data_IF_060812613787
#
_entry.id   IF_060812613787
#
_cell.length_a   1.000
_cell.length_b   1.000
_cell.length_c   1.000
_cell.angle_alpha   90.00
_cell.angle_beta   90.00
_cell.angle_gamma   90.00
#
_symmetry.space_group_name_H-M   'P 1'
#
loop_
_entity.id
_entity.type
_entity.pdbx_description
1 polymer ?
#
# COMPACT_ATOMS: atom_id res chain seq x y z
N UNK A 1 36.06 8.18 2.13
CA UNK A 1 35.51 9.42 2.79
C UNK A 1 34.20 9.22 2.80
N UNK A 2 33.63 8.43 3.82
CA UNK A 2 31.98 8.46 3.49
C UNK A 2 31.27 9.23 3.88
N UNK A 3 30.29 9.99 3.03
CA UNK A 3 29.31 10.97 2.68
C UNK A 3 29.27 10.93 4.21
N UNK A 4 29.15 12.13 5.77
CA UNK A 4 28.20 11.64 6.21
C UNK A 4 26.56 11.94 6.19
N UNK A 5 25.79 11.47 6.28
CA UNK A 5 24.36 10.93 6.24
C UNK A 5 23.63 12.08 6.72
N UNK A 6 24.60 13.18 7.57
CA UNK A 6 23.84 13.96 9.03
C UNK A 6 23.25 15.52 7.72
N UNK A 7 23.76 15.11 6.46
CA UNK A 7 23.12 16.54 5.09
C UNK A 7 22.22 15.71 5.12
N UNK A 8 21.40 14.26 5.00
CA UNK A 8 20.21 14.22 4.16
C UNK A 8 19.03 14.79 5.08
N UNK A 9 19.28 15.70 5.89
CA UNK A 9 18.46 16.11 6.69
C UNK A 9 17.38 17.36 6.04
N UNK A 10 16.66 17.85 6.11
CA UNK A 10 15.98 18.43 5.74
C UNK A 10 16.06 18.97 4.06
N UNK A 11 14.49 17.94 3.58
CA UNK A 11 14.34 18.42 2.06
C UNK A 11 14.58 16.94 1.44
N UNK A 12 15.27 16.33 1.76
CA UNK A 12 15.55 14.59 0.93
C UNK A 12 14.23 14.12 0.85
N UNK A 13 13.58 14.55 -0.24
CA UNK A 13 12.37 13.80 -0.67
C UNK A 13 12.58 12.38 -1.42
N UNK A 14 12.04 11.71 -1.21
CA UNK A 14 12.14 10.29 -1.41
C UNK A 14 11.18 8.82 -1.33
N UNK A 15 11.00 8.22 -1.27
CA UNK A 15 11.83 7.04 -1.36
C UNK A 15 11.06 5.94 -1.95
N UNK A 16 11.47 5.31 -3.08
CA UNK A 16 10.50 4.35 -3.06
C UNK A 16 11.19 3.14 -4.29
N UNK A 17 11.19 2.19 -3.27
CA UNK A 17 11.10 0.28 -4.25
C UNK A 17 10.23 0.53 -4.82
N UNK A 18 10.55 0.26 -6.55
CA UNK A 18 10.20 0.12 -7.44
C UNK A 18 8.70 -0.96 -7.18
N UNK A 19 7.77 -0.61 -7.66
CA UNK A 19 6.69 -1.76 -7.08
C UNK A 19 5.73 -1.56 -8.54
N UNK A 20 5.98 -3.02 -9.04
CA UNK A 20 5.07 -2.95 -10.46
C UNK A 20 3.95 -3.78 -10.06
N UNK A 21 3.16 -2.25 -10.09
CA UNK A 21 1.78 -2.20 -9.90
C UNK A 21 1.44 -3.17 -11.41
N UNK A 22 1.49 -4.73 -11.36
CA UNK A 22 0.78 -4.98 -12.68
C UNK A 22 -0.67 -4.98 -13.23
N UNK A 23 -0.78 -3.50 -14.04
CA UNK A 23 -1.83 -2.65 -14.60
C UNK A 23 -3.19 -3.55 -15.11
N UNK A 24 -2.46 -4.78 -15.38
CA UNK A 24 -3.27 -5.95 -16.22
C UNK A 24 -4.76 -5.52 -15.25
N UNK A 25 -5.66 -4.98 -15.89
CA UNK A 25 -7.29 -4.67 -15.37
C UNK A 25 -7.46 -4.82 -13.97
N UNK A 26 -7.64 -4.35 -13.19
CA UNK A 26 -8.82 -3.83 -12.03
C UNK A 26 -9.93 -4.30 -12.80
N UNK A 27 -10.83 -5.02 -13.45
CA UNK A 27 -11.98 -5.38 -13.43
C UNK A 27 -13.04 -4.20 -11.93
N UNK A 28 -13.20 -3.90 -12.41
CA UNK A 28 -14.57 -3.18 -11.67
C UNK A 28 -15.24 -4.62 -11.22
N UNK A 29 -14.39 -5.32 -10.72
CA UNK A 29 -15.29 -6.85 -10.04
C UNK A 29 -16.08 -5.72 -9.61
N UNK A 30 -17.46 -6.77 -9.60
CA UNK A 30 -18.34 -6.16 -8.15
C UNK A 30 -17.70 -6.60 -7.17
N UNK A 31 -17.19 -5.64 -6.53
CA UNK A 31 -17.01 -5.90 -5.24
C UNK A 31 -18.21 -6.26 -4.47
N UNK A 32 -18.19 -7.61 -4.41
CA UNK A 32 -19.52 -8.57 -3.32
C UNK A 32 -18.38 -7.91 -2.28
N UNK A 33 -17.71 -7.24 -1.86
CA UNK A 33 -17.56 -6.69 -0.17
C UNK A 33 -18.22 -5.96 0.29
N UNK A 34 -19.47 -6.27 0.15
CA UNK A 34 -20.79 -6.41 0.61
C UNK A 34 -20.64 -6.68 2.14
N UNK A 35 -19.75 -7.98 2.13
CA UNK A 35 -19.02 -8.75 3.91
C UNK A 35 -18.24 -8.41 4.59
N UNK A 36 -17.61 -7.20 4.04
CA UNK A 36 -16.63 -6.27 5.26
C UNK A 36 -17.71 -5.37 6.04
N UNK A 37 -18.78 -4.59 5.67
CA UNK A 37 -19.33 -3.58 6.20
C UNK A 37 -20.54 -4.02 6.94
N UNK A 38 -20.75 -5.71 6.83
CA UNK A 38 -21.67 -5.93 8.29
C UNK A 38 -20.42 -6.26 9.56
N UNK A 39 -20.71 -5.44 10.38
CA UNK A 39 -20.37 -5.93 12.06
C UNK A 39 -21.44 -6.59 11.96
N UNK A 40 -20.86 -8.28 12.41
CA UNK A 40 -21.57 -8.82 12.69
C UNK A 40 -22.28 -8.99 14.09
N UNK A 41 -23.32 -8.92 13.82
CA UNK A 41 -24.46 -8.28 14.83
C UNK A 41 -24.29 -9.54 16.09
N UNK A 42 -23.52 -10.15 16.07
CA UNK A 42 -23.12 -11.72 16.86
C UNK A 42 -22.04 -11.45 17.81
N UNK A 43 -21.02 -10.07 17.54
CA UNK A 43 -19.97 -9.50 17.90
C UNK A 43 -20.11 -8.74 19.17
N UNK A 44 -20.07 -8.97 20.09
CA UNK A 44 -20.51 -7.84 21.46
C UNK A 44 -19.44 -7.75 22.39
N UNK A 45 -18.33 -6.99 22.41
CA UNK A 45 -17.38 -7.24 22.86
C UNK A 45 -17.35 -7.26 24.68
N UNK A 46 -18.56 -6.99 24.87
CA UNK A 46 -18.82 -6.95 26.16
C UNK A 46 -19.55 -8.26 26.94
N UNK A 47 -19.54 -9.27 25.58
CA UNK A 47 -20.22 -10.35 26.31
C UNK A 47 -18.84 -11.48 26.40
N UNK A 48 -17.99 -11.20 27.57
CA UNK A 48 -17.13 -12.03 27.72
C UNK A 48 -17.72 -13.05 28.30
N UNK A 49 -18.40 -14.20 26.96
CA UNK A 49 -18.50 -15.63 27.70
C UNK A 49 -17.31 -15.85 27.91
N UNK A 50 -16.88 -16.42 29.15
CA UNK A 50 -16.23 -17.68 29.67
C UNK A 50 -16.67 -18.88 29.35
N UNK A 51 -17.33 -19.43 28.33
CA UNK A 51 -16.98 -20.63 27.50
C UNK A 51 -15.62 -21.20 26.91
N UNK A 52 -14.28 -21.07 27.75
CA UNK A 52 -13.84 -22.58 27.46
C UNK A 52 -14.45 -23.12 26.85
N UNK A 53 -14.94 -23.22 25.89
CA UNK A 53 -14.93 -24.70 25.06
C UNK A 53 -14.09 -25.11 24.63
N UNK A 54 -13.27 -25.69 25.44
CA UNK A 54 -12.00 -26.66 25.06
C UNK A 54 -12.79 -27.91 23.89
N UNK A 55 -11.85 -27.36 22.65
CA UNK A 55 -11.99 -27.98 21.55
C UNK A 55 -11.66 -29.40 21.51
N UNK A 56 -12.40 -30.50 22.46
CA UNK A 56 -11.74 -32.11 22.61
C UNK A 56 -11.64 -32.19 21.34
N UNK A 57 -10.85 -32.36 20.88
CA UNK A 57 -10.25 -33.30 19.66
C UNK A 57 -10.39 -34.88 19.41
N UNK A 58 -11.01 -34.74 19.49
CA UNK A 58 -11.03 -36.85 19.50
C UNK A 58 -9.66 -37.19 18.79
N UNK A 59 -8.98 -38.32 19.46
CA UNK A 59 -7.87 -38.65 18.88
C UNK A 59 -8.31 -39.15 17.00
N UNK A 60 -9.05 -39.67 16.62
CA UNK A 60 -9.70 -39.93 15.48
C UNK A 60 -9.31 -38.47 14.27
N UNK A 61 -10.11 -37.67 14.87
CA UNK A 61 -9.90 -35.72 14.37
C UNK A 61 -8.41 -35.30 14.25
N UNK A 62 -7.78 -35.61 15.49
CA UNK A 62 -6.44 -35.21 15.36
C UNK A 62 -5.60 -36.18 14.10
N UNK A 63 -5.75 -37.38 14.46
CA UNK A 63 -4.89 -38.21 13.33
C UNK A 63 -5.43 -37.76 12.11
N UNK A 64 -6.52 -37.44 11.83
CA UNK A 64 -6.74 -37.15 10.43
C UNK A 64 -6.55 -35.69 10.07
N UNK A 65 -6.42 -34.67 10.64
CA UNK A 65 -5.85 -33.68 10.80
C UNK A 65 -4.02 -33.60 10.41
N UNK A 66 -3.93 -34.63 11.06
CA UNK A 66 -2.27 -34.68 10.92
C UNK A 66 -1.95 -35.71 9.48
N UNK A 67 -2.80 -36.23 8.89
CA UNK A 67 -2.66 -37.13 7.48
C UNK A 67 -2.78 -35.84 6.97
N UNK A 68 -3.69 -34.82 6.74
CA UNK A 68 -3.73 -33.32 6.00
C UNK A 68 -3.06 -32.92 5.89
N UNK A 69 -1.99 -32.57 7.18
CA UNK A 69 -0.67 -31.90 7.33
C UNK A 69 -0.04 -32.27 6.76
N UNK A 70 0.49 -33.88 6.71
CA UNK A 70 1.47 -34.80 6.14
C UNK A 70 1.77 -34.74 4.41
N UNK A 71 0.06 -35.05 3.68
CA UNK A 71 -0.31 -34.97 2.41
C UNK A 71 0.34 -33.43 1.87
N UNK A 72 -0.32 -32.22 2.70
CA UNK A 72 0.69 -30.92 2.61
C UNK A 72 2.01 -30.89 2.61
N UNK A 73 2.89 -31.42 3.27
CA UNK A 73 4.28 -31.71 3.49
C UNK A 73 4.85 -32.24 2.66
N UNK A 74 4.15 -33.34 1.78
CA UNK A 74 4.76 -33.95 1.08
C UNK A 74 5.28 -33.75 0.13
N UNK A 75 5.16 -32.40 -0.40
CA UNK A 75 6.15 -31.74 -1.37
C UNK A 75 7.46 -31.71 -1.64
N UNK A 76 7.80 -32.95 -0.70
CA UNK A 76 9.06 -32.46 -0.01
C UNK A 76 9.67 -33.34 -0.79
N UNK A 77 10.07 -34.28 -2.39
CA UNK A 77 10.37 -34.86 -3.01
C UNK A 77 10.57 -33.94 -4.51
N UNK A 78 10.76 -32.79 -4.57
CA UNK A 78 10.97 -31.70 -5.39
C UNK A 78 12.96 -31.82 -5.06
N UNK A 79 13.63 -32.12 -6.15
CA UNK A 79 15.11 -31.67 -5.61
C UNK A 79 15.45 -30.43 -5.63
N UNK A 80 15.70 -30.13 -4.74
CA UNK A 80 16.23 -28.97 -4.60
C UNK A 80 17.58 -28.01 -5.62
N UNK A 81 17.21 -27.37 -6.81
CA UNK A 81 18.01 -27.12 -7.23
C UNK A 81 18.33 -25.33 -6.60
N UNK A 82 19.79 -25.63 -6.74
CA UNK A 82 20.71 -24.44 -6.25
C UNK A 82 21.31 -24.25 -6.94
N UNK A 83 22.20 -24.98 -8.05
CA UNK A 83 23.29 -24.46 -8.76
C UNK A 83 22.88 -23.28 -9.99
N UNK A 84 24.16 -22.13 -9.54
CA UNK A 84 23.67 -20.93 -10.42
C UNK A 84 22.59 -19.76 -10.36
N UNK A 85 22.61 -20.26 -8.86
CA UNK A 85 21.11 -19.04 -8.61
C UNK A 85 22.03 -17.82 -7.75
N UNK A 86 20.73 -16.93 -7.70
CA UNK A 86 21.36 -16.14 -7.00
C UNK A 86 21.69 -16.26 -5.50
N UNK A 87 22.07 -15.18 -4.38
CA UNK A 87 22.12 -15.87 -3.13
C UNK A 87 20.70 -15.59 -2.52
N UNK A 88 20.26 -14.81 -3.26
CA UNK A 88 18.23 -14.62 -2.88
C UNK A 88 17.48 -15.46 -2.75
N UNK A 89 18.12 -16.29 -4.32
CA UNK A 89 17.18 -17.27 -4.36
C UNK A 89 17.71 -19.07 -4.44
N UNK A 90 18.70 -19.25 -3.89
CA UNK A 90 19.74 -20.46 -3.48
C UNK A 90 19.00 -20.55 -2.10
N UNK A 91 18.30 -21.78 -2.07
CA UNK A 91 17.37 -22.16 -1.04
C UNK A 91 18.70 -22.69 0.12
N UNK A 92 17.75 -21.93 1.89
CA UNK A 92 18.57 -22.14 2.76
C UNK A 92 17.82 -22.87 3.69
N UNK A 93 18.52 -23.67 4.68
CA UNK A 93 18.00 -24.60 5.63
C UNK A 93 18.36 -24.45 7.05
N UNK A 94 17.94 -24.54 8.22
CA UNK A 94 18.05 -24.58 9.28
C UNK A 94 18.47 -26.25 9.44
N UNK A 95 20.11 -26.08 10.34
CA UNK A 95 20.41 -27.46 10.61
C UNK A 95 21.06 -26.96 11.72
N UNK A 96 20.59 -28.27 12.77
CA UNK A 96 21.58 -28.94 14.09
C UNK A 96 22.69 -29.04 14.04
N UNK A 97 23.69 -28.05 15.10
CA UNK A 97 24.85 -28.78 15.00
C UNK A 97 25.85 -29.93 15.07
N UNK A 98 24.52 -30.71 15.99
CA UNK A 98 24.96 -32.16 16.09
C UNK A 98 24.92 -33.07 14.63
N UNK A 99 24.13 -32.71 14.02
CA UNK A 99 23.82 -33.66 12.48
C UNK A 99 24.88 -32.62 11.21
N UNK A 100 25.27 -31.43 11.47
CA UNK A 100 26.68 -30.45 10.97
C UNK A 100 27.71 -31.79 11.01
N UNK A 101 28.07 -31.78 12.80
CA UNK A 101 29.47 -32.52 13.04
C UNK A 101 29.85 -33.55 12.40
N UNK A 102 28.43 -34.72 11.90
CA UNK A 102 28.81 -35.70 11.27
C UNK A 102 29.38 -35.50 10.19
N UNK A 103 29.85 -34.49 9.09
CA UNK A 103 30.28 -34.24 8.34
C UNK A 103 31.49 -34.07 8.58
N UNK A 104 32.16 -33.85 9.91
CA UNK A 104 33.51 -33.45 10.43
C UNK A 104 34.07 -34.72 10.73
N UNK A 105 33.76 -35.57 10.97
CA UNK A 105 34.29 -36.99 11.51
C UNK A 105 35.60 -36.95 11.14
N UNK A 106 35.78 -37.14 9.82
CA UNK A 106 37.26 -37.64 9.37
C UNK A 106 38.13 -36.13 8.72
N UNK A 107 39.09 -36.58 8.43
CA UNK A 107 39.85 -35.58 8.22
C UNK A 107 39.72 -35.71 6.69
N UNK A 108 39.31 -34.27 5.86
CA UNK A 108 39.40 -34.30 4.28
C UNK A 108 40.13 -34.48 3.74
N UNK A 109 41.32 -34.55 4.01
CA UNK A 109 42.57 -35.18 2.88
C UNK A 109 42.73 -36.12 2.82
N UNK A 110 43.37 -36.92 4.81
CA UNK A 110 43.84 -38.05 4.62
C UNK A 110 42.76 -38.96 5.37
N UNK A 111 41.59 -38.99 5.31
CA UNK A 111 40.64 -39.56 6.25
C UNK A 111 40.80 -40.32 7.19
N UNK A 112 42.09 -39.79 8.35
CA UNK A 112 41.82 -40.33 9.69
C UNK A 112 40.80 -39.79 10.18
N UNK A 113 40.28 -40.36 11.51
CA UNK A 113 39.20 -39.84 12.30
C UNK A 113 39.83 -39.02 13.16
N UNK A 114 38.57 -37.92 13.27
CA UNK A 114 38.60 -37.42 15.15
C UNK A 114 39.75 -36.34 14.70
N UNK A 115 39.75 -35.11 13.49
CA UNK A 115 40.19 -34.32 14.15
C UNK A 115 39.69 -32.72 14.67
N UNK A 116 40.59 -32.61 15.20
CA UNK A 116 40.61 -31.39 16.30
C UNK A 116 39.63 -29.99 15.71
N UNK A 117 38.39 -30.12 16.34
CA UNK A 117 37.73 -29.26 15.85
C UNK A 117 37.05 -27.46 16.81
N UNK A 118 37.19 -26.64 16.22
CA UNK A 118 36.96 -25.40 16.59
C UNK A 118 35.72 -24.80 16.28
N UNK A 119 34.31 -24.74 16.94
CA UNK A 119 33.16 -24.16 16.49
C UNK A 119 33.04 -22.55 16.93
N UNK A 120 33.03 -21.49 15.61
CA UNK A 120 32.43 -20.26 15.77
C UNK A 120 31.74 -19.74 15.59
N UNK A 121 30.76 -18.72 15.61
CA UNK A 121 29.99 -18.10 14.77
C UNK A 121 30.03 -16.61 14.36
N UNK A 122 29.19 -16.34 13.35
CA UNK A 122 29.27 -14.32 13.29
C UNK A 122 27.91 -14.16 12.62
N UNK A 123 27.08 -13.91 13.46
CA UNK A 123 25.82 -13.97 13.63
C UNK A 123 25.06 -15.29 13.17
N UNK A 124 24.49 -15.32 11.88
CA UNK A 124 23.89 -17.05 11.45
C UNK A 124 24.74 -17.98 10.43
N UNK A 125 26.05 -17.07 10.56
CA UNK A 125 27.31 -17.64 10.28
C UNK A 125 27.95 -18.63 10.53
N UNK A 126 28.07 -20.02 10.51
CA UNK A 126 28.91 -21.27 11.41
C UNK A 126 30.68 -20.88 10.25
N UNK A 127 31.25 -20.85 11.24
CA UNK A 127 32.79 -21.29 11.06
C UNK A 127 33.30 -22.16 12.14
N UNK A 128 33.51 -22.99 10.75
CA UNK A 128 34.18 -24.58 11.25
C UNK A 128 35.61 -24.54 11.00
N UNK A 129 36.66 -24.50 12.15
CA UNK A 129 38.03 -25.00 12.09
C UNK A 129 38.74 -26.24 12.46
N UNK A 130 39.06 -27.23 11.32
CA UNK A 130 39.60 -28.94 11.25
C UNK A 130 40.61 -28.86 11.02
N UNK A 131 41.08 -29.74 11.96
CA UNK A 131 42.71 -29.60 11.70
C UNK A 131 43.01 -31.74 12.46
N UNK A 132 43.58 -31.89 11.30
CA UNK A 132 44.00 -33.15 11.21
C UNK A 132 45.35 -33.43 12.54
N UNK A 133 45.26 -34.46 13.49
CA UNK A 133 46.15 -34.93 14.10
C UNK A 133 47.24 -35.69 13.30
N UNK A 134 47.13 -36.31 12.59
CA UNK A 134 47.81 -37.01 11.62
C UNK A 134 48.48 -36.34 10.61
N UNK A 135 47.94 -36.07 9.58
CA UNK A 135 48.61 -35.04 8.39
C UNK A 135 48.88 -33.35 8.51
N UNK A 136 48.08 -33.15 10.05
CA UNK A 136 48.56 -31.93 9.86
C UNK A 136 47.72 -30.75 9.04
N UNK A 137 46.82 -31.17 8.26
CA UNK A 137 45.80 -30.19 7.47
C UNK A 137 44.85 -29.71 8.20
N UNK A 138 45.12 -28.30 8.08
CA UNK A 138 44.15 -27.04 8.20
C UNK A 138 42.84 -27.44 7.12
N UNK A 139 41.17 -27.22 7.42
CA UNK A 139 40.32 -26.98 6.65
C UNK A 139 39.57 -25.73 7.43
N UNK A 140 39.47 -24.73 6.64
CA UNK A 140 38.52 -24.21 7.42
C UNK A 140 37.12 -23.68 6.22
N UNK A 141 35.68 -24.39 7.11
CA UNK A 141 34.38 -24.05 6.50
C UNK A 141 33.74 -22.92 7.16
N UNK A 142 33.29 -22.28 6.09
CA UNK A 142 31.86 -21.39 6.49
C UNK A 142 30.90 -21.88 5.61
N UNK A 143 29.55 -21.81 6.79
CA UNK A 143 28.13 -22.22 6.16
C UNK A 143 27.41 -21.13 5.10
N UNK A 144 28.41 -20.04 4.54
CA UNK A 144 27.43 -19.04 4.11
C UNK A 144 28.70 -18.50 3.15
N UNK A 145 28.69 -18.35 2.22
CA UNK A 145 29.22 -17.24 1.30
C UNK A 145 29.43 -15.81 1.60
N UNK A 146 30.49 -14.75 1.83
CA UNK A 146 30.87 -13.75 1.43
C UNK A 146 30.18 -12.72 1.12
N UNK A 147 29.53 -12.17 1.61
CA UNK A 147 29.20 -10.54 0.31
C UNK A 147 30.64 -9.39 0.66
N UNK A 148 31.83 -9.15 0.06
CA UNK A 148 32.45 -8.67 0.58
C UNK A 148 33.16 -8.97 2.16
N UNK A 149 32.86 -8.21 3.29
CA UNK A 149 33.52 -8.62 4.70
C UNK A 149 32.08 -9.02 5.62
N UNK A 150 31.03 -9.20 4.36
CA UNK A 150 30.25 -10.12 5.78
C UNK A 150 29.22 -11.20 5.45
N UNK A 151 29.25 -11.98 6.35
CA UNK A 151 28.50 -13.19 5.88
C UNK A 151 27.09 -12.70 4.68
N UNK A 152 26.75 -13.66 4.08
CA UNK A 152 25.77 -13.51 2.90
C UNK A 152 24.58 -13.47 3.65
N UNK A 153 24.03 -14.30 4.57
CA UNK A 153 22.74 -14.84 5.07
C UNK A 153 22.80 -13.36 6.30
N UNK A 154 24.11 -13.10 6.59
CA UNK A 154 23.17 -11.68 7.95
C UNK A 154 22.88 -10.55 6.83
N UNK A 155 22.98 -10.03 5.98
CA UNK A 155 23.03 -9.15 4.90
C UNK A 155 21.33 -9.38 4.62
N UNK A 156 21.52 -10.80 4.20
CA UNK A 156 20.14 -11.33 3.57
C UNK A 156 18.82 -11.11 4.32
N UNK A 157 19.20 -11.93 5.41
CA UNK A 157 17.81 -11.72 6.55
C UNK A 157 17.74 -9.98 7.18
N UNK A 158 18.60 -9.64 7.16
CA UNK A 158 18.53 -8.11 7.33
C UNK A 158 17.82 -7.33 6.56
N UNK A 159 17.79 -7.76 4.82
CA UNK A 159 16.98 -7.07 3.65
C UNK A 159 15.65 -7.70 4.21
N UNK A 160 15.46 -8.97 4.67
CA UNK A 160 14.18 -9.99 4.36
C UNK A 160 13.43 -9.02 5.45
N UNK A 161 14.12 -8.70 6.93
CA UNK A 161 13.30 -7.85 7.62
C UNK A 161 13.14 -6.96 7.82
N UNK A 162 13.58 -6.20 6.75
CA UNK A 162 13.09 -4.48 6.34
C UNK A 162 11.77 -5.40 5.05
N UNK A 163 12.12 -5.73 4.04
CA UNK A 163 10.99 -6.12 2.88
C UNK A 163 9.89 -6.67 3.93
N UNK A 164 10.09 -7.47 4.71
CA UNK A 164 8.56 -7.79 5.35
C UNK A 164 7.66 -6.89 6.38
N UNK A 165 8.71 -5.86 6.30
CA UNK A 165 7.71 -4.70 7.19
C UNK A 165 8.28 -5.22 8.72
N UNK A 166 9.20 -6.14 8.99
CA UNK A 166 8.99 -7.18 10.47
C UNK A 166 9.43 -6.09 11.72
N UNK A 167 8.87 -5.95 12.61
CA UNK A 167 9.63 -5.75 13.88
C UNK A 167 10.87 -6.73 14.31
N UNK A 168 11.93 -6.23 14.66
CA UNK A 168 13.26 -6.45 14.44
C UNK A 168 13.53 -7.21 15.59
N UNK A 169 12.96 -6.84 16.81
CA UNK A 169 13.06 -7.39 17.93
C UNK A 169 11.94 -8.61 18.26
N UNK A 170 10.85 -8.22 17.36
CA UNK A 170 10.28 -9.71 16.98
C UNK A 170 10.83 -10.99 16.29
N UNK A 171 11.88 -10.51 15.40
CA UNK A 171 11.55 -11.65 14.81
C UNK A 171 13.78 -12.07 15.53
N UNK A 172 14.33 -11.38 16.59
CA UNK A 172 15.34 -11.91 16.99
C UNK A 172 14.98 -12.58 18.12
N UNK A 173 13.96 -12.56 19.02
CA UNK A 173 13.00 -12.65 19.58
C UNK A 173 12.55 -14.57 19.57
N UNK A 174 11.81 -14.76 17.80
CA UNK A 174 12.12 -16.06 17.51
C UNK A 174 12.84 -16.73 16.94
N UNK A 175 14.60 -16.34 17.00
CA UNK A 175 15.72 -16.99 16.87
C UNK A 175 16.20 -17.11 18.30
N UNK A 176 15.71 -16.28 19.23
CA UNK A 176 16.63 -16.71 20.26
C UNK A 176 15.57 -17.69 21.17
N UNK A 177 14.02 -17.86 20.84
CA UNK A 177 13.50 -19.04 21.45
C UNK A 177 13.31 -20.18 20.93
N UNK A 178 14.11 -20.58 19.61
CA UNK A 178 14.75 -21.70 18.57
C UNK A 178 15.77 -21.91 18.88
N UNK A 179 16.63 -20.81 19.77
CA UNK A 179 18.54 -20.83 20.04
C UNK A 179 18.90 -20.97 18.60
N UNK A 180 18.56 -20.77 17.76
CA UNK A 180 18.64 -20.29 16.01
C UNK A 180 20.18 -18.82 16.20
N UNK A 181 21.06 -19.15 16.02
CA UNK A 181 22.19 -18.34 16.25
C UNK A 181 22.23 -17.53 15.32
N UNK A 182 21.94 -15.67 15.45
CA UNK A 182 21.86 -14.80 15.18
C UNK A 182 22.59 -13.38 15.55
N UNK A 183 22.79 -12.50 15.15
CA UNK A 183 23.42 -11.48 15.25
C UNK A 183 22.45 -10.42 15.97
N UNK A 184 23.14 -9.58 16.83
CA UNK A 184 22.31 -8.44 17.72
C UNK A 184 21.72 -7.40 16.69
N UNK A 185 20.63 -7.04 17.29
CA UNK A 185 20.34 -5.84 16.73
C UNK A 185 20.77 -4.74 16.55
N UNK A 186 22.04 -4.59 17.03
CA UNK A 186 22.54 -3.13 16.38
C UNK A 186 23.15 -3.21 15.20
N UNK A 187 23.69 -4.50 14.70
CA UNK A 187 23.69 -5.23 13.54
C UNK A 187 23.18 -4.84 12.13
N UNK A 188 21.91 -5.66 12.98
CA UNK A 188 20.70 -5.00 12.21
C UNK A 188 20.82 -3.61 11.55
N UNK A 189 20.45 -2.78 12.20
CA UNK A 189 20.66 -1.40 12.21
C UNK A 189 21.87 -0.80 11.40
N UNK A 190 23.18 -1.30 11.45
CA UNK A 190 24.24 -1.14 11.28
C UNK A 190 24.12 -1.41 9.40
N UNK A 191 23.61 -2.78 8.99
CA UNK A 191 23.07 -3.21 7.61
C UNK A 191 22.20 -2.10 7.07
N UNK A 192 21.43 -1.77 7.80
CA UNK A 192 19.94 -0.72 7.35
C UNK A 192 20.56 0.35 6.99
N UNK A 193 21.43 1.06 8.00
CA UNK A 193 22.30 2.49 7.73
C UNK A 193 22.94 2.36 6.75
N UNK A 194 23.98 1.39 7.29
CA UNK A 194 25.46 1.53 5.82
C UNK A 194 25.06 0.66 4.81
N UNK A 195 24.28 0.19 4.23
CA UNK A 195 23.68 -0.64 3.68
C UNK A 195 22.82 -0.97 2.43
N UNK A 196 21.50 -1.37 3.31
CA UNK A 196 19.74 -1.09 2.72
C UNK A 196 19.66 -0.14 2.42
N UNK A 197 19.74 1.13 3.34
CA UNK A 197 19.49 1.93 2.36
C UNK A 197 20.18 2.84 1.83
N UNK A 198 20.81 3.20 1.63
CA UNK A 198 22.00 3.07 0.66
C UNK A 198 21.94 2.98 -1.10
N UNK A 199 21.16 1.60 -0.95
CA UNK A 199 21.32 1.18 -2.04
C UNK A 199 19.72 1.36 -2.50
N UNK A 200 18.90 1.11 -1.78
CA UNK A 200 17.71 1.40 -1.88
C UNK A 200 17.28 2.44 -2.62
N UNK A 201 17.96 3.73 -1.98
CA UNK A 201 17.64 5.24 -3.01
C UNK A 201 18.42 5.50 -3.57
N UNK A 202 19.66 5.22 -3.77
CA UNK A 202 20.43 5.11 -5.36
C UNK A 202 19.65 4.09 -6.33
N UNK A 203 19.36 3.48 -5.84
CA UNK A 203 18.09 2.48 -7.05
C UNK A 203 16.83 3.38 -7.15
N UNK A 204 15.90 3.92 -6.62
CA UNK A 204 15.20 4.63 -6.77
C UNK A 204 15.54 6.24 -7.47
N UNK A 205 16.40 7.01 -7.17
CA UNK A 205 17.05 8.02 -7.85
C UNK A 205 16.91 7.46 -8.90
N UNK A 206 18.19 6.44 -9.71
CA UNK A 206 18.10 6.20 -10.94
C UNK A 206 16.93 5.98 -11.71
N UNK A 207 15.91 4.81 -11.25
CA UNK A 207 14.54 4.52 -11.75
C UNK A 207 13.89 6.35 -12.17
N UNK A 208 14.05 6.85 -10.69
CA UNK A 208 12.93 8.28 -11.11
C UNK A 208 13.59 9.25 -11.62
N UNK A 209 14.90 8.64 -12.54
CA UNK A 209 15.53 10.12 -13.41
C UNK A 209 15.18 9.48 -14.73
N UNK A 210 14.86 8.11 -14.88
CA UNK A 210 14.53 7.13 -16.45
C UNK A 210 13.22 8.14 -16.64
N UNK A 211 12.46 7.54 -15.74
CA UNK A 211 11.08 7.66 -15.68
C UNK A 211 11.17 9.30 -16.33
N UNK A 212 11.85 10.48 -15.26
CA UNK A 212 11.41 11.80 -15.54
C UNK A 212 11.89 12.36 -16.76
N UNK A 213 12.76 11.48 -17.54
CA UNK A 213 13.55 11.63 -18.45
C UNK A 213 12.82 11.62 -19.30
N UNK A 214 12.52 10.22 -19.44
CA UNK A 214 11.21 9.86 -20.47
C UNK A 214 9.75 10.99 -20.72
N UNK A 215 9.54 11.57 -20.12
CA UNK A 215 8.41 12.64 -19.71
C UNK A 215 8.62 14.08 -19.40
N UNK A 216 10.06 14.05 -20.42
CA UNK A 216 9.96 15.51 -20.33
C UNK A 216 9.37 15.78 -22.01
N UNK A 217 8.75 17.41 -21.49
CA UNK A 217 7.94 18.16 -22.84
C UNK A 217 6.80 16.95 -22.96
N UNK A 218 6.13 16.12 -21.86
CA UNK A 218 5.22 15.17 -22.51
C UNK A 218 4.13 16.02 -21.81
N UNK A 219 2.95 15.87 -22.53
CA UNK A 219 1.59 16.13 -21.28
C UNK A 219 1.48 15.52 -20.30
N UNK A 220 1.02 15.13 -19.41
CA UNK A 220 1.04 14.37 -18.17
C UNK A 220 -0.28 14.39 -17.39
N UNK A 221 -1.31 13.75 -16.76
CA UNK A 221 -1.98 13.20 -15.60
C UNK A 221 -1.88 13.29 -14.54
N UNK A 222 -1.57 13.69 -13.57
CA UNK A 222 -1.03 13.30 -12.45
C UNK A 222 -2.13 13.28 -10.77
N UNK A 223 -1.77 12.11 -10.56
CA UNK A 223 -2.90 11.98 -9.05
C UNK A 223 -2.08 11.97 -7.82
N UNK A 224 -2.13 12.37 -7.01
CA UNK A 224 -1.98 12.55 -5.83
C UNK A 224 -2.96 12.04 -4.18
N UNK A 225 -1.99 11.59 -3.63
CA UNK A 225 -2.47 11.04 -2.15
C UNK A 225 -1.77 10.70 -0.78
N UNK A 226 -2.80 11.03 0.25
CA UNK A 226 -1.44 10.93 1.59
C UNK A 226 -1.89 9.36 2.03
N UNK A 227 -0.72 9.23 2.69
CA UNK A 227 -1.16 8.57 3.69
C UNK A 227 -0.31 8.47 4.98
N UNK A 228 -1.40 7.99 6.24
CA UNK A 228 -0.42 7.81 7.31
C UNK A 228 0.07 7.19 8.01
N UNK A 229 1.26 7.07 8.35
CA UNK A 229 1.42 5.44 9.46
C UNK A 229 0.99 4.77 10.74
N UNK A 230 -0.13 5.59 11.36
CA UNK A 230 -1.09 4.77 11.98
C UNK A 230 -2.49 6.13 11.73
N UNK A 231 -3.41 5.63 13.08
CA UNK A 231 -4.62 6.09 13.03
C UNK A 231 -4.80 7.24 13.35
N UNK A 232 -6.03 7.93 13.38
CA UNK A 232 -6.23 9.33 14.17
C UNK A 232 -4.89 10.75 14.34
N UNK A 233 -4.84 11.02 15.29
CA UNK A 233 -4.13 12.30 15.43
C UNK A 233 -2.52 11.91 16.16
N UNK A 234 -2.09 10.30 16.20
CA UNK A 234 -0.97 9.81 16.26
C UNK A 234 0.05 9.46 15.58
N UNK A 235 -0.51 9.66 14.31
CA UNK A 235 0.78 9.48 13.20
C UNK A 235 1.97 10.42 13.44
N UNK A 236 2.70 9.74 13.11
CA UNK A 236 4.35 10.19 13.19
C UNK A 236 4.72 10.68 11.63
N UNK A 237 4.61 9.53 10.84
CA UNK A 237 4.87 10.09 9.58
C UNK A 237 3.63 10.19 8.49
N UNK A 238 3.55 11.22 7.46
CA UNK A 238 2.75 10.98 6.58
C UNK A 238 3.74 10.85 5.42
N UNK A 239 3.13 10.09 4.27
CA UNK A 239 3.71 9.83 2.87
C UNK A 239 3.18 10.66 1.71
N UNK A 240 3.54 11.45 0.98
CA UNK A 240 2.33 11.72 -0.20
C UNK A 240 2.93 11.45 -1.36
N UNK A 241 1.91 10.86 -1.96
CA UNK A 241 2.48 9.53 -3.32
C UNK A 241 2.06 10.43 -4.58
N UNK A 242 2.85 10.70 -5.15
CA UNK A 242 1.99 10.83 -7.15
C UNK A 242 2.64 9.97 -7.99
N UNK A 243 1.35 9.79 -8.44
CA UNK A 243 1.10 8.92 -9.60
C UNK A 243 1.11 9.26 -11.21
N UNK A 244 1.15 9.29 -12.12
CA UNK A 244 1.02 9.43 -13.16
C UNK A 244 0.35 8.74 -13.79
N UNK A 245 -1.10 9.16 -13.74
CA UNK A 245 -1.67 8.28 -14.86
C UNK A 245 -1.85 8.10 -16.51
N UNK A 246 -0.93 8.85 -16.73
CA UNK A 246 -0.44 8.97 -18.40
C UNK A 246 0.26 7.67 -18.37
N UNK A 247 1.14 7.31 -18.14
CA UNK A 247 2.55 6.23 -17.65
C UNK A 247 2.10 4.83 -16.65
N UNK A 248 0.63 5.34 -15.89
CA UNK A 248 0.99 4.31 -14.85
C UNK A 248 1.57 3.50 -13.72
N UNK A 249 2.36 4.67 -13.47
CA UNK A 249 3.67 4.83 -12.42
C UNK A 249 3.67 5.63 -11.24
N UNK A 250 4.54 5.09 -10.56
CA UNK A 250 4.67 6.30 -9.02
C UNK A 250 5.82 6.91 -9.56
N UNK A 251 5.55 8.16 -9.46
CA UNK A 251 6.91 9.08 -10.25
C UNK A 251 7.60 9.70 -8.77
N UNK A 252 7.00 10.33 -8.04
CA UNK A 252 7.21 11.21 -6.70
C UNK A 252 6.67 10.46 -5.25
N UNK A 253 7.59 10.91 -4.14
CA UNK A 253 6.79 10.64 -2.83
C UNK A 253 7.42 11.41 -1.71
N UNK A 254 7.14 11.92 -0.93
CA UNK A 254 7.11 13.17 0.06
C UNK A 254 7.13 12.10 0.81
N UNK A 255 8.36 11.94 1.97
CA UNK A 255 8.15 11.13 3.37
C UNK A 255 8.24 12.84 4.43
N UNK A 256 7.17 12.82 5.07
CA UNK A 256 6.80 14.12 5.95
C UNK A 256 6.68 13.86 7.40
N UNK A 257 7.30 14.32 8.33
CA UNK A 257 7.21 13.88 9.89
C UNK A 257 6.36 15.26 10.78
N UNK A 258 5.06 14.27 11.54
CA UNK A 258 4.36 15.22 11.95
C UNK A 258 5.04 16.56 12.80
N UNK A 259 6.22 16.53 13.33
CA UNK A 259 7.24 17.78 14.09
C UNK A 259 7.38 18.96 12.74
N UNK A 260 7.27 18.35 11.67
CA UNK A 260 8.15 19.24 10.70
C UNK A 260 6.54 19.82 10.08
N UNK A 261 5.59 19.23 10.11
CA UNK A 261 4.23 19.60 9.49
C UNK A 261 3.15 20.18 10.54
N UNK A 262 4.00 20.46 11.78
CA UNK A 262 3.14 20.99 13.09
C UNK A 262 2.35 20.18 13.74
N UNK A 263 1.90 19.14 12.61
CA UNK A 263 0.75 18.58 13.39
C UNK A 263 0.38 16.69 12.30
N UNK A 264 -0.57 15.93 12.81
CA UNK A 264 -0.54 14.70 12.08
C UNK A 264 -1.67 15.13 10.84
N UNK A 265 -2.71 16.04 11.24
CA UNK A 265 -2.80 16.38 10.45
C UNK A 265 -3.08 17.53 8.97
N UNK A 266 -1.91 18.17 9.21
CA UNK A 266 -1.15 19.02 8.65
C UNK A 266 -0.22 17.85 7.27
N UNK A 267 0.38 16.85 7.86
CA UNK A 267 1.35 16.18 6.77
C UNK A 267 1.03 15.93 5.39
N UNK A 268 -0.21 15.51 5.58
CA UNK A 268 -0.69 15.57 4.22
C UNK A 268 -0.80 17.10 2.90
N UNK A 269 -1.21 17.91 3.57
CA UNK A 269 -0.79 19.40 2.88
C UNK A 269 0.49 19.80 2.53
N UNK A 270 1.61 19.42 3.50
CA UNK A 270 2.96 19.78 3.69
C UNK A 270 3.79 18.68 2.84
N UNK A 271 3.00 17.60 2.34
CA UNK A 271 3.60 16.80 1.57
C UNK A 271 3.20 16.83 0.15
N UNK A 272 2.00 17.82 0.03
CA UNK A 272 1.31 18.12 -1.09
C UNK A 272 2.06 19.03 -1.77
N UNK A 273 2.33 20.16 -0.95
CA UNK A 273 3.29 21.69 -1.33
C UNK A 273 4.81 21.35 -1.63
N UNK A 274 5.31 20.24 -0.67
CA UNK A 274 6.61 19.60 -1.27
C UNK A 274 6.66 18.93 -2.60
N UNK A 275 5.63 18.38 -2.54
CA UNK A 275 5.48 17.03 -3.53
C UNK A 275 5.58 18.22 -4.86
N UNK A 276 5.01 19.68 -4.91
CA UNK A 276 4.63 20.58 -5.86
C UNK A 276 6.09 21.30 -6.47
N UNK A 277 6.56 21.86 -5.35
CA UNK A 277 7.92 22.39 -5.39
C UNK A 277 9.14 21.22 -5.98
N UNK A 278 8.62 20.11 -6.19
CA UNK A 278 9.63 19.01 -6.88
C UNK A 278 9.38 19.13 -8.49
N UNK A 279 7.88 18.93 -8.05
CA UNK A 279 7.28 18.67 -9.64
C UNK A 279 7.40 19.82 -10.85
N UNK A 280 7.37 21.15 -10.31
CA UNK A 280 7.39 22.45 -10.64
C UNK A 280 8.73 22.35 -11.22
N UNK A 281 9.65 21.77 -10.76
CA UNK A 281 11.23 22.04 -11.34
C UNK A 281 11.55 21.04 -12.54
N UNK A 282 10.25 19.73 -12.69
CA UNK A 282 10.40 18.96 -13.55
C UNK A 282 10.35 19.44 -14.99
N UNK A 283 10.73 18.92 -15.91
CA UNK A 283 9.92 19.07 -17.79
C UNK A 283 8.94 18.73 -18.03
N UNK A 284 7.99 18.27 -17.42
CA UNK A 284 7.08 17.75 -17.81
C UNK A 284 5.91 19.01 -17.92
N UNK A 285 5.21 18.65 -18.97
CA UNK A 285 3.71 19.38 -19.04
C UNK A 285 2.78 18.38 -18.16
N UNK A 286 2.28 19.35 -17.12
CA UNK A 286 1.44 18.86 -16.24
C UNK A 286 -0.11 19.30 -16.62
N UNK A 287 -0.91 19.07 -17.31
CA UNK A 287 -2.33 19.55 -17.24
C UNK A 287 -2.93 19.08 -16.70
N UNK A 288 -3.36 18.47 -15.93
CA UNK A 288 -4.01 17.95 -14.93
C UNK A 288 -3.94 17.10 -14.01
N UNK A 289 -3.96 17.19 -12.52
CA UNK A 289 -4.04 16.82 -11.52
C UNK A 289 -5.26 16.27 -10.51
N UNK A 290 -5.42 15.13 -10.12
CA UNK A 290 -6.34 14.60 -9.43
C UNK A 290 -5.95 14.37 -7.96
N UNK A 291 -7.06 14.90 -7.23
CA UNK A 291 -6.76 14.26 -5.22
C UNK A 291 -7.90 14.28 -4.83
N UNK A 292 -7.91 13.88 -3.43
CA UNK A 292 -8.89 14.08 -2.63
C UNK A 292 -9.68 15.51 -2.41
N UNK A 293 -10.53 15.52 -1.50
CA UNK A 293 -11.56 16.52 -1.34
C UNK A 293 -10.46 17.39 0.19
N UNK A 294 -9.30 17.71 -0.03
CA UNK A 294 -8.60 17.85 1.18
C UNK A 294 -8.88 19.09 0.84
N UNK A 295 -9.34 20.30 1.95
CA UNK A 295 -9.64 21.59 2.13
C UNK A 295 -8.71 22.44 1.76
N UNK A 296 -7.50 22.45 2.27
CA UNK A 296 -6.54 23.06 2.22
C UNK A 296 -5.70 22.81 1.03
N UNK A 297 -5.15 21.49 0.53
CA UNK A 297 -4.96 21.35 -0.63
C UNK A 297 -5.52 21.94 -2.20
N UNK A 298 -7.12 22.04 -1.79
CA UNK A 298 -8.16 22.41 -3.16
C UNK A 298 -7.83 24.17 -2.90
N UNK A 299 -7.42 24.84 -1.92
CA UNK A 299 -7.39 26.04 -1.60
C UNK A 299 -6.21 26.39 -2.50
N UNK A 300 -4.97 26.17 -1.66
CA UNK A 300 -3.62 26.06 -2.66
C UNK A 300 -3.40 25.64 -4.33
N UNK A 301 -4.28 24.70 -4.80
CA UNK A 301 -4.55 24.43 -6.07
C UNK A 301 -4.76 25.77 -6.49
N UNK A 302 -6.59 26.20 -6.48
CA UNK A 302 -6.85 27.26 -6.61
C UNK A 302 -6.01 28.74 -6.75
N UNK A 303 -5.81 28.58 -5.47
CA UNK A 303 -5.26 30.12 -5.01
C UNK A 303 -3.30 30.48 -5.06
N UNK A 304 -3.01 29.72 -4.82
CA UNK A 304 -1.31 29.86 -5.04
C UNK A 304 -0.52 29.01 -6.17
N UNK A 305 -1.22 28.04 -6.86
CA UNK A 305 -0.70 27.40 -7.78
C UNK A 305 -0.48 27.73 -9.14
N UNK A 306 -1.64 28.73 -9.30
CA UNK A 306 -1.72 29.58 -10.82
C UNK A 306 -0.87 30.46 -10.66
N UNK A 307 -0.48 30.93 -9.99
CA UNK A 307 0.60 32.53 -9.57
C UNK A 307 2.08 31.32 -9.93
N UNK A 308 2.22 30.31 -9.28
CA UNK A 308 3.91 30.02 -9.25
C UNK A 308 3.63 28.89 -10.58
N UNK A 309 2.74 28.64 -11.41
CA UNK A 309 3.11 28.59 -13.02
C UNK A 309 3.46 29.32 -13.85
N UNK A 310 2.47 30.60 -13.39
CA UNK A 310 2.84 31.86 -14.41
C UNK A 310 4.58 32.29 -13.94
N UNK A 311 5.04 32.09 -12.91
CA UNK A 311 6.37 32.69 -12.56
C UNK A 311 7.23 31.73 -13.11
N UNK A 312 6.78 30.44 -13.29
CA UNK A 312 7.65 29.61 -13.94
C UNK A 312 7.10 29.23 -15.15
N UNK A 313 6.70 29.91 -15.82
CA UNK A 313 6.27 29.94 -17.11
C UNK A 313 5.83 28.62 -17.92
N UNK A 314 5.03 27.76 -16.89
CA UNK A 314 4.66 26.82 -17.23
C UNK A 314 3.32 26.40 -17.35
N UNK A 315 2.28 25.78 -17.83
CA UNK A 315 0.81 26.01 -18.45
C UNK A 315 0.27 25.58 -16.85
N UNK A 316 -1.18 26.34 -17.11
CA UNK A 316 -1.88 26.35 -16.00
C UNK A 316 -2.53 24.95 -16.02
N UNK A 317 -2.53 24.08 -14.46
CA UNK A 317 -3.08 22.79 -13.97
C UNK A 317 -4.03 23.05 -13.32
N UNK A 318 -5.34 22.03 -14.25
CA UNK A 318 -6.70 21.81 -13.81
C UNK A 318 -6.89 20.75 -13.00
N UNK A 319 -7.37 21.29 -11.62
CA UNK A 319 -7.33 20.49 -10.16
C UNK A 319 -8.64 19.89 -10.28
N UNK A 320 -8.80 18.27 -10.16
CA UNK A 320 -10.22 17.69 -10.03
C UNK A 320 -9.87 16.82 -8.73
N UNK A 321 -11.23 16.48 -8.50
CA UNK A 321 -11.29 16.13 -7.10
C UNK A 321 -11.45 14.55 -8.05
N UNK A 322 -11.05 13.14 -6.73
CA UNK A 322 -11.26 12.02 -7.48
C UNK A 322 -13.15 11.25 -7.58
N UNK A 323 -12.93 10.62 -8.16
CA UNK A 323 -14.13 10.07 -8.76
C UNK A 323 -14.74 9.30 -7.27
N UNK A 324 -13.45 8.36 -6.96
CA UNK A 324 -14.06 7.11 -6.16
C UNK A 324 -14.25 8.04 -4.73
N UNK A 325 -13.45 8.67 -4.09
CA UNK A 325 -13.73 9.22 -2.64
C UNK A 325 -15.14 9.76 -2.86
N UNK A 326 -15.62 10.57 -3.65
CA UNK A 326 -16.99 11.22 -3.80
C UNK A 326 -18.07 10.18 -4.04
N UNK A 327 -17.63 8.68 -4.85
CA UNK A 327 -18.68 7.90 -4.84
C UNK A 327 -18.32 7.46 -3.37
N UNK A 328 -17.80 6.85 -2.55
CA UNK A 328 -17.75 6.09 -1.44
C UNK A 328 -18.19 7.49 -0.25
N UNK A 329 -18.01 8.55 -0.45
CA UNK A 329 -19.08 9.63 0.54
C UNK A 329 -20.55 9.29 0.21
N UNK A 330 -21.00 9.31 -0.86
CA UNK A 330 -22.54 8.95 -2.00
C UNK A 330 -22.55 7.74 -0.75
N UNK A 331 -21.88 6.74 -0.89
CA UNK A 331 -22.36 5.31 -0.53
C UNK A 331 -22.36 5.24 0.78
N UNK A 332 -22.09 5.93 1.59
CA UNK A 332 -21.41 6.13 2.93
C UNK A 332 -22.77 6.83 3.72
N UNK A 333 -23.25 7.88 3.03
CA UNK A 333 -24.72 8.41 2.98
C UNK A 333 -25.28 7.63 3.22
N UNK A 334 -25.69 7.30 2.29
CA UNK A 334 -27.13 6.52 1.34
C UNK A 334 -26.95 5.03 2.44
N UNK A 335 -26.11 4.60 3.22
CA UNK A 335 -26.08 3.92 4.48
C UNK A 335 -26.64 4.18 5.36
N UNK A 336 -26.03 5.17 5.73
CA UNK A 336 -26.62 6.01 6.95
C UNK A 336 -28.14 6.12 7.00
N UNK A 337 -28.65 7.03 5.69
CA UNK A 337 -30.04 7.16 5.45
C UNK A 337 -31.25 5.87 5.47
N UNK A 338 -30.49 5.14 4.85
CA UNK A 338 -31.22 3.39 4.93
C UNK A 338 -31.38 2.86 6.49
N UNK A 339 -30.82 3.17 7.81
CA UNK A 339 -30.78 3.02 8.70
C UNK A 339 -31.97 3.31 9.53
N UNK A 340 -32.66 4.18 8.84
CA UNK A 340 -33.20 5.34 9.40
C UNK A 340 -34.90 4.76 9.28
N UNK A 341 -35.71 4.32 10.44
CA UNK A 341 -36.93 3.98 9.94
C UNK A 341 -37.31 4.83 8.62
N UNK A 342 -38.22 3.76 7.71
CA UNK A 342 -38.70 4.71 6.91
C UNK A 342 -38.13 4.70 5.25
N UNK A 343 -36.64 4.25 5.81
CA UNK A 343 -35.74 4.78 4.61
C UNK A 343 -35.44 3.76 4.40
N UNK A 344 -35.61 2.57 4.63
CA UNK A 344 -34.71 1.22 3.95
C UNK A 344 -34.61 0.76 2.52
N UNK A 345 -35.95 1.92 1.48
CA UNK A 345 -35.94 1.74 0.63
C UNK A 345 -34.33 2.43 -0.30
N UNK A 346 -33.73 3.83 0.67
CA UNK A 346 -33.00 4.07 -0.11
C UNK A 346 -31.47 3.14 -0.22
N UNK A 347 -31.28 2.06 0.99
CA UNK A 347 -30.05 1.32 0.74
C UNK A 347 -30.57 0.43 -0.70
N UNK A 348 -31.45 -0.23 -0.76
CA UNK A 348 -32.05 -0.87 -1.85
C UNK A 348 -31.04 0.00 -3.52
N UNK A 349 -31.74 0.73 -2.90
CA UNK A 349 -31.55 1.84 -4.42
C UNK A 349 -29.49 2.30 -4.62
N UNK A 350 -28.79 2.24 -3.53
CA UNK A 350 -27.53 2.83 -2.96
C UNK A 350 -26.37 2.42 -4.42
N UNK A 351 -26.48 1.06 -4.64
CA UNK A 351 -25.89 0.38 -5.30
C UNK A 351 -25.77 1.71 -7.13
N UNK A 352 -27.53 1.66 -7.21
CA UNK A 352 -27.77 1.90 -8.53
C UNK A 352 -27.53 3.50 -8.44
N UNK A 353 -27.21 4.34 -7.42
CA UNK A 353 -27.19 5.73 -7.30
C UNK A 353 -25.49 5.71 -7.39
N UNK A 354 -24.75 5.00 -6.83
CA UNK A 354 -23.28 5.41 -7.33
C UNK A 354 -23.11 5.33 -8.32
N UNK A 355 -23.48 3.91 -9.21
CA UNK A 355 -23.09 3.89 -10.50
C UNK A 355 -23.78 4.90 -11.49
N UNK A 356 -24.98 5.40 -11.05
CA UNK A 356 -25.20 6.72 -11.92
C UNK A 356 -24.31 7.92 -11.57
N UNK A 357 -24.22 8.08 -10.44
CA UNK A 357 -22.57 9.46 -10.23
C UNK A 357 -21.65 9.09 -11.49
N UNK A 358 -21.13 7.83 -11.41
CA UNK A 358 -19.89 7.64 -12.45
C UNK A 358 -20.41 8.04 -13.50
N UNK A 359 -21.35 7.38 -14.11
CA UNK A 359 -22.10 7.66 -15.57
C UNK A 359 -21.72 8.73 -15.22
N UNK A 360 -22.47 9.89 -14.77
CA UNK A 360 -22.80 10.90 -14.95
C UNK A 360 -21.38 11.49 -15.02
N UNK A 361 -20.18 11.68 -14.57
CA UNK A 361 -19.21 12.03 -14.39
C UNK A 361 -18.46 11.74 -15.62
N UNK A 362 -17.82 10.25 -15.99
CA UNK A 362 -17.15 10.04 -16.83
C UNK A 362 -17.68 9.81 -18.38
N UNK A 363 -19.25 10.04 -18.36
CA UNK A 363 -19.68 10.53 -19.59
C UNK A 363 -19.31 12.06 -20.17
N UNK A 364 -19.16 12.45 -19.05
CA UNK A 364 -19.18 14.29 -19.42
C UNK A 364 -17.91 14.87 -19.98
N UNK A 365 -17.49 14.95 -21.03
CA UNK A 365 -15.99 14.95 -21.15
C UNK A 365 -15.67 16.81 -20.94
N UNK A 366 -14.28 17.05 -20.63
CA UNK A 366 -13.93 18.86 -20.34
C UNK A 366 -14.51 18.99 -18.56
N UNK A 367 -14.23 20.07 -19.20
CA UNK A 367 -14.76 21.28 -17.49
C UNK A 367 -16.54 21.84 -17.43
N UNK A 368 -17.18 20.67 -17.95
CA UNK A 368 -18.80 21.38 -18.32
C UNK A 368 -19.46 20.21 -16.94
N UNK A 369 -19.07 21.14 -15.64
CA UNK A 369 -19.82 20.55 -14.07
C UNK A 369 -21.01 20.68 -14.00
N UNK A 370 -21.75 21.87 -14.50
CA UNK A 370 -23.25 21.66 -14.71
C UNK A 370 -23.90 20.29 -15.31
N UNK A 371 -23.44 20.29 -16.57
CA UNK A 371 -23.92 18.94 -16.66
C UNK A 371 -23.38 18.02 -16.22
N UNK A 372 -22.60 17.51 -15.53
CA UNK A 372 -22.13 16.62 -14.66
C UNK A 372 -23.50 16.45 -13.79
N UNK A 373 -23.18 17.59 -12.78
CA UNK A 373 -24.60 17.44 -11.52
C UNK A 373 -25.84 17.39 -12.10
N UNK A 374 -26.41 18.03 -13.65
CA UNK A 374 -27.63 17.56 -14.37
C UNK A 374 -28.03 16.14 -14.63
N UNK A 375 -27.05 15.40 -15.12
CA UNK A 375 -27.24 13.66 -15.28
C UNK A 375 -27.43 13.16 -13.93
N UNK A 376 -25.85 14.02 -12.86
CA UNK A 376 -26.50 12.97 -11.54
C UNK A 376 -28.05 13.29 -10.98
N UNK A 377 -28.18 14.33 -11.01
CA UNK A 377 -29.60 14.74 -10.46
C UNK A 377 -30.87 14.54 -10.88
N UNK A 378 -30.81 13.73 -12.25
CA UNK A 378 -31.71 13.02 -12.86
C UNK A 378 -32.26 12.10 -12.37
N UNK A 379 -30.96 10.88 -11.53
CA UNK A 379 -31.20 9.94 -10.21
C UNK A 379 -32.59 10.23 -9.48
N UNK A 380 -33.44 11.33 -9.29
CA UNK A 380 -33.67 11.62 -8.40
C UNK A 380 -35.19 11.36 -9.15
N UNK A 381 -35.05 11.50 -10.77
CA UNK A 381 -36.40 11.62 -11.09
C UNK A 381 -36.18 10.03 -11.74
N UNK A 382 -35.29 9.08 -11.92
CA UNK A 382 -34.98 7.44 -12.09
C UNK A 382 -35.59 7.00 -11.21
N UNK A 383 -35.87 7.51 -9.65
CA UNK A 383 -35.71 6.31 -8.51
C UNK A 383 -37.29 6.27 -8.83
N UNK A 384 -38.55 7.43 -9.32
CA UNK A 384 -39.47 7.04 -9.23
C UNK A 384 -39.93 7.10 -10.57
N UNK A 385 -39.49 6.66 -11.33
CA UNK A 385 -39.92 6.03 -12.59
C UNK A 385 -39.83 7.32 -13.77
N UNK A 386 -39.37 7.78 -13.60
CA UNK A 386 -39.86 9.49 -14.44
C UNK A 386 -38.53 9.18 -15.47
N UNK A 387 -38.36 9.21 -16.75
CA UNK A 387 -37.12 9.21 -17.60
C UNK A 387 -37.35 10.22 -18.85
N UNK A 388 -38.45 11.10 -19.19
CA UNK A 388 -38.58 12.29 -19.82
C UNK A 388 -39.00 13.24 -19.40
N UNK A 389 -38.58 14.59 -20.17
CA UNK A 389 -39.14 15.50 -19.15
C UNK A 389 -38.62 15.70 -18.36
N UNK A 390 -37.06 15.60 -17.92
CA UNK A 390 -36.49 15.55 -16.82
C UNK A 390 -36.65 17.47 -16.44
N UNK A 391 -36.30 17.64 -15.46
CA UNK A 391 -36.59 19.44 -14.91
C UNK A 391 -35.17 20.23 -15.20
N UNK A 392 -34.03 19.42 -15.22
CA UNK A 392 -33.21 20.23 -16.08
C UNK A 392 -32.68 19.80 -17.51
N UNK A 393 -32.77 21.32 -17.62
CA UNK A 393 -32.67 21.57 -19.61
C UNK A 393 -31.12 20.95 -20.06
N UNK A 394 -29.99 20.98 -19.44
CA UNK A 394 -28.91 20.33 -19.97
C UNK A 394 -29.06 19.19 -19.54
N UNK A 395 -29.88 18.33 -19.12
CA UNK A 395 -29.90 16.56 -19.04
C UNK A 395 -31.70 16.56 -19.26
N UNK A 396 -32.22 16.54 -20.09
CA UNK A 396 -33.81 16.10 -20.17
C UNK A 396 -34.46 15.31 -20.28
N UNK A 397 -33.50 14.12 -20.61
CA UNK A 397 -34.20 13.10 -21.10
C UNK A 397 -33.10 11.67 -20.61
N UNK A 398 -33.28 10.74 -19.46
CA UNK A 398 -32.58 9.75 -19.61
C UNK A 398 -32.25 8.71 -21.11
N UNK A 399 -31.45 7.80 -20.88
CA UNK A 399 -31.10 6.69 -21.66
C UNK A 399 -32.31 5.80 -21.61
N UNK A 400 -32.58 5.58 -20.48
CA UNK A 400 -33.63 4.33 -20.05
C UNK A 400 -35.01 5.13 -19.71
N UNK A 401 -35.65 3.64 -20.95
CA UNK A 401 -36.64 4.59 -21.13
C UNK A 401 -37.71 3.85 -19.71
N UNK A 402 -38.95 4.09 -19.82
CA UNK A 402 -39.89 2.97 -18.82
C UNK A 402 -39.58 1.91 -18.59
N UNK A 403 -39.27 1.63 -16.96
CA UNK A 403 -39.18 0.31 -16.91
C UNK A 403 -40.32 -0.15 -16.77
N UNK A 404 -40.54 -1.23 -17.35
CA UNK A 404 -41.95 -1.90 -17.16
C UNK A 404 -42.12 -2.92 -16.25
N UNK A 405 -40.61 -3.55 -16.21
CA UNK A 405 -40.53 -4.67 -14.78
C UNK A 405 -41.18 -4.32 -13.64
N UNK A 406 -41.40 -5.69 -13.06
CA UNK A 406 -41.46 -5.16 -11.40
C UNK A 406 -40.16 -4.71 -10.38
N UNK A 407 -40.39 -3.53 -10.02
CA UNK A 407 -39.30 -2.82 -9.36
C UNK A 407 -40.17 -1.96 -8.11
N UNK A 408 -39.07 -1.93 -7.03
CA UNK A 408 -39.68 -1.14 -5.90
C UNK A 408 -39.42 0.19 -6.63
N UNK A 409 -40.13 0.72 -7.01
CA UNK A 409 -39.85 2.79 -7.02
C UNK A 409 -40.08 3.14 -5.87
N UNK A 410 -39.59 4.64 -5.65
CA UNK A 410 -39.74 5.20 -4.43
C UNK A 410 -41.10 5.81 -5.30
N UNK A 411 -41.58 6.68 -4.01
CA UNK A 411 -42.78 7.65 -3.94
C UNK A 411 -41.98 8.75 -4.03
N UNK A 412 -42.47 9.84 -4.89
CA UNK A 412 -42.21 11.59 -4.73
C UNK A 412 -43.35 11.89 -3.55
N UNK A 413 -42.61 12.40 -2.76
CA UNK A 413 -43.06 13.09 -1.76
C UNK A 413 -43.42 12.17 -0.26
N UNK A 414 -42.66 10.85 -0.57
CA UNK A 414 -42.10 9.97 0.86
C UNK A 414 -41.13 10.78 1.79
N UNK A 415 -41.01 10.24 2.93
CA UNK A 415 -39.71 11.17 3.86
C UNK A 415 -38.75 10.15 3.04
N UNK A 416 -38.29 8.90 2.38
CA UNK A 416 -37.39 8.82 2.42
C UNK A 416 -36.75 9.43 0.58
N UNK A 417 -37.61 9.09 0.09
CA UNK A 417 -37.91 10.32 -1.32
C UNK A 417 -37.30 11.89 -0.87
N UNK A 418 -37.35 12.37 0.09
CA UNK A 418 -37.36 14.04 0.59
C UNK A 418 -36.02 14.09 1.45
N UNK A 419 -35.22 13.01 2.12
CA UNK A 419 -34.29 12.91 2.29
C UNK A 419 -33.17 12.75 1.70
N UNK A 420 -33.01 11.57 0.49
CA UNK A 420 -32.53 11.49 -0.75
C UNK A 420 -32.27 12.58 -1.28
N UNK A 421 -33.53 13.53 -1.73
CA UNK A 421 -33.34 14.59 -1.99
C UNK A 421 -32.37 16.27 -1.65
N UNK A 422 -32.64 16.01 -0.53
CA UNK A 422 -31.47 17.39 0.36
C UNK A 422 -30.22 16.54 0.10
N UNK A 423 -30.02 15.06 0.44
CA UNK A 423 -28.79 14.80 0.80
C UNK A 423 -27.96 14.98 -0.94
N UNK A 424 -28.34 14.26 -1.60
CA UNK A 424 -27.71 14.65 -3.45
C UNK A 424 -28.14 16.31 -3.60
N UNK A 425 -28.61 17.14 -3.48
CA UNK A 425 -28.71 18.22 -3.52
C UNK A 425 -27.34 19.14 -2.30
N UNK A 426 -26.75 18.28 -1.60
CA UNK A 426 -26.10 19.23 -0.82
C UNK A 426 -25.00 19.73 -1.31
N UNK A 427 -25.35 21.32 -1.20
CA UNK A 427 -24.01 22.37 -1.24
C UNK A 427 -22.90 22.09 -1.68
N UNK A 428 -21.95 21.19 -0.68
CA UNK A 428 -20.91 20.82 -0.85
C UNK A 428 -20.49 19.54 -2.04
N UNK A 429 -21.45 18.27 -1.85
CA UNK A 429 -21.62 17.44 -2.80
C UNK A 429 -21.60 17.92 -4.62
N UNK A 430 -22.48 18.86 -4.61
CA UNK A 430 -23.11 19.54 -5.65
C UNK A 430 -21.76 19.98 -6.38
N UNK A 431 -20.65 20.75 -5.04
CA UNK A 431 -19.85 21.23 -6.09
C UNK A 431 -18.47 20.55 -6.09
N UNK A 432 -18.34 19.57 -5.71
CA UNK A 432 -17.42 18.18 -5.49
C UNK A 432 -17.53 17.62 -6.67
N UNK A 433 -19.00 17.29 -7.36
CA UNK A 433 -19.54 16.52 -8.37
C UNK A 433 -19.31 17.43 -9.90
N UNK A 434 -19.10 18.94 -9.53
CA UNK A 434 -18.74 19.86 -10.58
C UNK A 434 -17.28 19.82 -10.82
N UNK A 435 -16.60 19.56 -9.75
CA UNK A 435 -14.96 19.16 -10.13
C UNK A 435 -14.48 18.21 -10.15
N UNK A 436 -15.49 16.91 -10.15
CA UNK A 436 -14.79 15.52 -10.26
C UNK A 436 -14.17 15.22 -11.46
N UNK A 437 -13.10 14.40 -11.64
CA UNK A 437 -12.53 14.25 -12.61
C UNK A 437 -13.08 12.82 -13.40
N UNK A 438 -13.08 13.01 -15.01
CA UNK A 438 -13.98 12.39 -15.89
C UNK A 438 -11.88 11.61 -16.44
N UNK A 439 -11.37 11.73 -16.15
CA UNK A 439 -9.82 11.34 -16.93
C UNK A 439 -8.97 10.55 -16.18
N UNK A 440 -9.15 10.81 -14.90
CA UNK A 440 -8.28 10.19 -13.99
C UNK A 440 -8.58 9.40 -12.73
N UNK A 441 -8.04 8.99 -11.80
CA UNK A 441 -8.38 8.45 -10.81
C UNK A 441 -7.33 8.01 -9.49
N UNK A 442 -7.27 7.93 -8.49
CA UNK A 442 -7.27 7.65 -7.04
C UNK A 442 -6.83 6.52 -7.05
N UNK A 443 -7.68 5.63 -7.12
CA UNK A 443 -7.40 3.87 -6.92
C UNK A 443 -6.10 3.07 -7.25
N UNK A 444 -5.49 3.72 -8.00
CA UNK A 444 -4.08 3.02 -8.11
C UNK A 444 -3.17 3.24 -6.83
N UNK A 445 -3.30 4.57 -6.29
CA UNK A 445 -2.45 4.80 -5.25
C UNK A 445 -3.38 4.25 -3.71
N UNK A 446 -4.16 3.72 -3.53
CA UNK A 446 -4.69 3.58 -2.66
C UNK A 446 -4.43 1.71 -2.67
N UNK A 447 -4.51 1.34 -3.77
CA UNK A 447 -3.52 0.18 -4.06
C UNK A 447 -2.37 0.12 -3.84
N UNK A 448 -1.64 0.83 -4.01
CA UNK A 448 0.03 1.10 -3.70
C UNK A 448 0.18 1.41 -2.26
N UNK A 449 -0.56 1.82 -1.55
CA UNK A 449 -0.55 2.36 -0.33
C UNK A 449 -0.80 1.09 0.24
N UNK A 450 -1.67 0.26 0.17
CA UNK A 450 -1.77 -1.03 0.58
C UNK A 450 -0.45 -1.94 0.09
N UNK A 451 0.28 -1.66 -0.79
CA UNK A 451 1.36 -2.30 -0.93
C UNK A 451 2.48 -1.90 -0.13
N UNK A 452 2.18 -0.12 0.25
CA UNK A 452 3.74 0.18 1.26
C UNK A 452 2.69 -0.57 2.69
N UNK A 453 1.67 -1.01 3.16
CA UNK A 453 1.55 -1.42 4.32
C UNK A 453 2.08 -3.02 4.21
N UNK A 454 2.84 -3.35 3.70
CA UNK A 454 3.27 -4.33 3.61
C UNK A 454 4.88 -4.44 4.04
N UNK A 455 5.57 -3.15 3.51
CA UNK A 455 6.84 -2.94 4.03
C UNK A 455 6.78 -2.31 5.54
N UNK A 456 5.71 -1.43 5.50
CA UNK A 456 5.66 -0.54 6.57
C UNK A 456 4.33 -0.40 7.28
N UNK A 457 4.22 -1.42 8.05
CA UNK A 457 2.41 -2.06 8.80
C UNK A 457 2.02 -0.64 9.35
N UNK A 458 0.85 -0.22 9.66
CA UNK A 458 0.83 1.03 10.40
C UNK A 458 0.74 0.04 12.32
N UNK A 459 1.10 1.31 12.53
CA UNK A 459 1.14 1.47 14.29
C UNK A 459 2.13 0.66 14.46
N UNK A 460 3.30 0.56 13.81
CA UNK A 460 5.11 0.06 13.74
C UNK A 460 5.61 1.24 14.05
N UNK A 461 6.38 1.39 14.84
CA UNK A 461 7.04 2.74 15.01
C UNK A 461 8.69 2.20 14.33
N UNK A 462 8.93 3.39 13.24
CA UNK A 462 10.27 3.19 12.40
C UNK A 462 10.90 4.63 12.93
N UNK A 463 12.50 4.09 13.02
CA UNK A 463 12.82 5.59 12.71
C UNK A 463 12.71 6.54 11.34
N UNK A 464 13.07 7.75 11.10
CA UNK A 464 13.00 8.18 9.77
C UNK A 464 13.66 7.76 8.50
N UNK A 465 14.75 7.32 8.67
CA UNK A 465 15.70 6.43 7.70
C UNK A 465 15.05 5.41 7.25
N UNK A 466 14.42 4.33 8.60
CA UNK A 466 13.90 3.22 8.30
C UNK A 466 12.67 3.49 7.69
N UNK A 467 11.69 4.40 7.67
CA UNK A 467 10.55 4.73 7.42
C UNK A 467 11.05 5.08 6.11
N UNK A 468 11.86 5.92 5.48
CA UNK A 468 12.42 6.04 3.85
C UNK A 468 12.43 5.15 3.32
N UNK A 469 13.29 3.82 3.51
CA UNK A 469 13.71 2.91 2.67
C UNK A 469 12.63 1.97 2.56
N UNK A 470 11.23 2.08 3.39
CA UNK A 470 10.29 0.91 3.51
C UNK A 470 9.24 1.78 2.22
#
# INVERSE_FOLDING_TARGET
MTPKLNKISKGVQTTQIEIDIDQTDYPMEDDDDDKTDYEDPSWNPDETSTSTETLNLNEEDSEELYKQLKDDDIEGDKKLDFRGKDLREEPKGIVFLSQLMLLFQFCNKCFAPGPKLAVSHVGTMLNINSQCQKCKHTFNWKSQPMLMKFPAGNLLLSFAMLCAGASIKKVLLVFQHMNILVYHEATYYYHQRNMLIPSIVKYWREWQKKILDSLQNKEVVLAGDGRHDSMGHSAKFGTYSIYCCTVGLIIHLVLVQANDAGSSSAMEFVGHQRAFEFLLTTGMVITTFXSDRHASIAKWMREVLPQRCKELQKPIIKHFFDLWHIGKKIQXTLIKMSKETGCEIIGRWRKACVRHFYXSVISTQGVLGDVKVAKFHSYLSHVINVHNRLPNQLFNKCKXEVITRPKQWMTKGSEAYGKLYDALNKVSLVKAIKQASSVGQTSCLEGYHSVINQFAPKMLSFSYLGMLAR
#
